data_IF_109330860811
#
_entry.id   IF_109330860811
#
_cell.length_a   1.000
_cell.length_b   1.000
_cell.length_c   1.000
_cell.angle_alpha   90.00
_cell.angle_beta   90.00
_cell.angle_gamma   90.00
#
_symmetry.space_group_name_H-M   'P 1'
#
loop_
_entity.id
_entity.type
_entity.pdbx_description
1 polymer ?
#
# COMPACT_ATOMS: atom_id res chain seq x y z
N UNK A 1 107.34 12.91 4.95
CA UNK A 1 106.61 11.48 4.80
C UNK A 1 105.10 11.38 4.54
N UNK A 2 104.72 11.51 3.34
CA UNK A 2 103.61 11.39 2.32
C UNK A 2 102.54 12.11 3.19
N UNK A 3 101.40 13.03 3.07
CA UNK A 3 100.16 12.52 2.97
C UNK A 3 99.42 13.01 1.91
N UNK A 4 98.70 11.92 0.99
CA UNK A 4 97.85 12.07 -0.06
C UNK A 4 96.76 13.18 0.48
N UNK A 5 96.06 13.56 -0.83
CA UNK A 5 95.00 13.90 -0.77
C UNK A 5 94.08 12.95 -1.37
N UNK A 6 92.63 12.88 -0.94
CA UNK A 6 91.54 12.15 -2.00
C UNK A 6 90.12 12.59 -1.59
N UNK A 7 88.89 13.76 -1.86
CA UNK A 7 87.56 13.25 -2.28
C UNK A 7 86.53 12.25 -1.33
N UNK A 8 85.54 13.06 -0.98
CA UNK A 8 84.25 12.91 -2.13
C UNK A 8 82.72 12.16 -1.47
N UNK A 9 81.93 12.54 -1.09
CA UNK A 9 80.34 12.91 -0.98
C UNK A 9 79.53 11.33 0.06
N UNK A 10 78.73 12.25 0.27
CA UNK A 10 77.64 11.78 1.25
C UNK A 10 77.22 10.17 1.40
N UNK A 11 76.01 9.69 2.09
CA UNK A 11 74.61 10.15 1.99
C UNK A 11 73.89 10.13 3.78
N UNK A 12 72.71 10.69 3.32
CA UNK A 12 71.45 10.44 4.05
C UNK A 12 71.31 10.39 5.25
N UNK A 13 70.73 12.04 5.75
CA UNK A 13 70.08 11.42 7.22
C UNK A 13 68.85 11.89 7.57
N UNK A 14 67.60 11.05 7.64
CA UNK A 14 66.44 10.90 7.86
C UNK A 14 66.00 12.10 8.48
N UNK A 15 65.16 12.69 8.14
CA UNK A 15 64.50 13.74 9.31
C UNK A 15 63.78 12.65 10.80
N UNK A 16 63.98 12.96 11.88
CA UNK A 16 63.30 12.74 13.12
C UNK A 16 62.39 13.58 13.58
N UNK A 17 60.78 13.19 13.10
CA UNK A 17 60.11 14.08 13.54
C UNK A 17 60.18 13.05 14.95
N UNK A 18 59.60 14.25 16.07
CA UNK A 18 59.27 14.01 17.32
C UNK A 18 58.46 13.53 17.79
N UNK A 19 58.35 12.34 18.30
CA UNK A 19 57.25 11.59 19.26
C UNK A 19 56.40 11.98 19.56
N UNK A 20 56.17 13.41 20.40
CA UNK A 20 54.81 13.99 21.16
C UNK A 20 53.69 14.54 20.11
N UNK A 21 54.27 15.04 18.92
CA UNK A 21 53.58 15.50 17.73
C UNK A 21 52.45 14.17 17.06
N UNK A 22 52.99 13.16 17.16
CA UNK A 22 52.27 12.05 16.64
C UNK A 22 51.09 11.53 17.29
N UNK A 23 51.39 11.84 18.51
CA UNK A 23 50.50 11.40 19.66
C UNK A 23 48.77 12.48 19.58
N UNK A 24 49.69 13.48 19.55
CA UNK A 24 48.36 14.46 19.66
C UNK A 24 47.40 14.61 18.34
N UNK A 25 48.66 14.59 16.93
CA UNK A 25 47.65 14.48 16.15
C UNK A 25 46.93 13.03 16.00
N UNK A 26 47.28 12.08 16.30
CA UNK A 26 46.57 10.96 16.31
C UNK A 26 45.17 11.08 17.27
N UNK A 27 44.86 11.64 18.51
CA UNK A 27 44.03 11.98 19.51
C UNK A 27 42.76 12.89 18.63
N UNK A 28 43.62 13.83 18.05
CA UNK A 28 42.61 14.85 17.50
C UNK A 28 41.91 14.30 16.24
N UNK A 29 42.36 13.22 15.35
CA UNK A 29 41.70 12.35 13.91
C UNK A 29 40.91 11.43 14.48
N UNK A 30 40.72 10.98 16.08
CA UNK A 30 40.13 9.82 16.21
C UNK A 30 38.95 10.24 17.06
N UNK A 31 38.79 11.95 17.38
CA UNK A 31 38.03 12.82 18.05
C UNK A 31 37.29 12.86 17.14
N UNK A 32 37.59 13.61 15.84
CA UNK A 32 36.73 14.32 14.50
C UNK A 32 35.95 13.12 13.77
N UNK A 33 36.86 11.91 13.60
CA UNK A 33 35.98 10.31 13.11
C UNK A 33 34.33 9.79 13.79
N UNK A 34 34.87 10.11 15.30
CA UNK A 34 33.80 9.70 16.45
C UNK A 34 32.48 10.96 16.36
N UNK A 35 33.12 12.28 16.18
CA UNK A 35 31.81 13.86 16.34
C UNK A 35 31.06 13.28 14.41
N UNK A 36 31.86 12.70 13.97
CA UNK A 36 31.37 12.75 12.35
C UNK A 36 30.59 11.22 12.20
N UNK A 37 30.97 10.28 13.34
CA UNK A 37 30.16 9.04 13.21
C UNK A 37 28.78 9.48 13.93
N UNK A 38 29.05 10.17 15.30
CA UNK A 38 27.58 10.58 15.94
C UNK A 38 26.79 11.13 15.22
N UNK A 39 27.04 12.30 14.66
CA UNK A 39 26.42 12.99 13.68
C UNK A 39 25.66 12.46 12.54
N UNK A 40 26.52 11.37 12.06
CA UNK A 40 26.05 10.81 10.73
C UNK A 40 25.17 9.55 11.59
N UNK A 41 25.10 8.96 12.60
CA UNK A 41 24.27 8.34 13.74
C UNK A 41 22.59 9.09 13.72
N UNK A 42 23.00 9.85 14.68
CA UNK A 42 21.90 11.10 14.69
C UNK A 42 20.86 11.17 13.71
N UNK A 43 21.55 11.54 12.37
CA UNK A 43 20.27 11.88 11.27
C UNK A 43 20.08 10.38 10.57
N UNK A 44 20.43 9.16 10.63
CA UNK A 44 20.21 7.87 10.48
C UNK A 44 18.62 7.52 11.13
N UNK A 45 18.90 7.46 12.62
CA UNK A 45 18.04 7.47 13.97
C UNK A 45 16.63 8.20 13.52
N UNK A 46 16.75 9.43 13.42
CA UNK A 46 15.50 10.55 13.39
C UNK A 46 14.40 9.70 12.73
N UNK A 47 13.72 8.92 12.37
CA UNK A 47 12.43 8.11 12.20
C UNK A 47 12.13 7.54 13.37
N UNK A 48 12.13 7.96 14.22
CA UNK A 48 10.96 7.08 15.54
C UNK A 48 9.87 7.80 15.37
N UNK A 49 9.09 7.57 14.79
CA UNK A 49 7.23 8.12 14.39
C UNK A 49 7.04 7.81 15.81
N UNK A 50 6.64 7.94 16.83
CA UNK A 50 5.87 8.23 17.87
C UNK A 50 4.96 7.69 17.70
N UNK A 51 4.38 6.35 17.55
CA UNK A 51 3.31 5.90 17.78
C UNK A 51 2.35 5.99 18.40
N UNK A 52 1.66 7.41 18.70
CA UNK A 52 0.79 7.41 19.20
C UNK A 52 -0.33 5.99 18.69
N UNK A 53 -1.28 5.53 19.70
CA UNK A 53 -2.29 4.53 19.53
C UNK A 53 -3.11 5.21 18.34
N UNK A 54 -3.16 5.25 16.88
CA UNK A 54 -4.05 5.57 15.50
C UNK A 54 -5.40 5.13 16.55
N UNK A 55 -6.01 6.44 16.21
CA UNK A 55 -8.01 6.17 16.86
C UNK A 55 -7.87 5.48 15.71
N UNK A 56 -9.42 5.23 15.36
CA UNK A 56 -9.92 4.72 14.48
C UNK A 56 -10.15 5.35 13.37
N UNK A 57 -10.59 6.54 13.40
CA UNK A 57 -10.41 8.00 12.64
C UNK A 57 -9.25 8.13 11.55
N UNK A 58 -8.07 7.78 12.29
CA UNK A 58 -6.90 8.28 11.67
C UNK A 58 -6.35 6.65 10.94
N UNK A 59 -6.77 5.81 11.47
CA UNK A 59 -6.09 4.58 10.63
C UNK A 59 -6.99 4.71 9.28
N UNK A 60 -8.38 4.40 9.68
CA UNK A 60 -9.16 4.53 8.18
C UNK A 60 -8.98 5.71 7.27
N UNK A 61 -8.49 6.94 7.95
CA UNK A 61 -7.91 7.85 7.18
C UNK A 61 -6.83 7.51 6.20
N UNK A 62 -5.45 6.81 7.10
CA UNK A 62 -4.15 6.51 6.38
C UNK A 62 -4.54 5.58 5.35
N UNK A 63 -5.60 4.67 5.51
CA UNK A 63 -5.76 3.32 4.28
C UNK A 63 -6.48 3.91 3.35
N UNK A 64 -7.34 4.91 3.73
CA UNK A 64 -8.24 5.29 2.23
C UNK A 64 -7.36 6.66 1.64
N UNK A 65 -6.58 7.24 2.00
CA UNK A 65 -5.50 7.89 1.25
C UNK A 65 -4.89 6.96 0.04
N UNK A 66 -4.65 5.60 0.62
CA UNK A 66 -3.65 4.85 -0.35
C UNK A 66 -4.53 4.47 -1.77
N UNK A 67 -6.15 4.88 -1.76
CA UNK A 67 -7.25 4.44 -2.58
C UNK A 67 -7.56 5.80 -4.01
N UNK A 68 -7.60 4.91 -4.86
CA UNK A 68 -8.36 5.88 -5.96
C UNK A 68 -9.48 6.70 -5.54
N UNK A 69 -10.24 6.51 -4.49
CA UNK A 69 -11.52 7.37 -4.07
C UNK A 69 -11.37 7.36 -2.90
N UNK A 70 -10.83 8.36 -2.45
CA UNK A 70 -10.43 8.62 -0.70
C UNK A 70 -11.81 8.41 -0.12
N UNK A 71 -12.44 9.80 -0.78
CA UNK A 71 -13.95 10.34 -0.05
C UNK A 71 -15.16 8.92 -0.34
N UNK A 72 -14.99 8.45 -0.78
CA UNK A 72 -15.62 7.02 -1.68
C UNK A 72 -15.61 5.62 -0.15
N UNK A 73 -14.22 6.04 0.21
CA UNK A 73 -13.74 5.00 1.15
C UNK A 73 -14.11 5.10 2.76
N UNK A 74 -13.92 6.57 2.78
CA UNK A 74 -14.43 7.04 3.71
C UNK A 74 -15.68 6.78 4.10
N UNK A 75 -16.57 6.97 2.76
CA UNK A 75 -18.23 6.86 2.99
C UNK A 75 -18.72 5.98 3.37
N UNK A 76 -17.58 4.49 2.55
CA UNK A 76 -17.82 3.02 3.00
C UNK A 76 -17.56 2.44 4.36
N UNK A 77 -17.01 2.81 4.92
CA UNK A 77 -15.93 2.71 6.30
C UNK A 77 -16.52 3.65 7.17
N UNK A 78 -17.14 4.81 7.17
CA UNK A 78 -17.88 5.33 8.07
C UNK A 78 -19.04 4.83 9.17
N UNK A 79 -19.85 4.08 8.75
CA UNK A 79 -21.13 3.31 9.55
C UNK A 79 -20.19 2.27 10.52
N UNK A 80 -19.03 1.70 10.25
CA UNK A 80 -18.16 1.08 10.97
C UNK A 80 -17.11 1.53 11.89
N UNK A 81 -17.18 2.65 12.32
CA UNK A 81 -15.53 3.07 12.89
C UNK A 81 -15.52 3.36 13.78
N UNK A 82 -15.91 2.65 15.14
CA UNK A 82 -15.83 2.33 16.25
C UNK A 82 -14.90 0.89 16.64
N UNK A 83 -13.38 1.28 17.13
CA UNK A 83 -12.51 0.17 16.96
C UNK A 83 -12.06 -0.37 16.05
N UNK A 84 -11.84 0.34 14.91
CA UNK A 84 -11.72 0.14 13.47
C UNK A 84 -9.99 0.05 13.10
N UNK A 85 -8.96 -0.24 13.75
CA UNK A 85 -7.48 -0.24 13.61
C UNK A 85 -6.92 -0.62 12.85
N UNK A 86 -7.57 -2.00 12.40
CA UNK A 86 -6.51 -3.42 11.98
C UNK A 86 -6.53 -2.70 10.65
N UNK A 87 -5.67 -3.33 9.47
CA UNK A 87 -5.83 -2.88 8.40
C UNK A 87 -6.31 -3.96 7.53
N UNK A 88 -6.56 -5.39 8.33
CA UNK A 88 -7.35 -6.82 7.78
C UNK A 88 -8.82 -6.93 7.78
N UNK A 89 -9.00 -5.59 9.15
CA UNK A 89 -10.51 -5.71 9.68
C UNK A 89 -10.78 -4.29 8.97
N UNK A 90 -10.70 -3.37 7.91
CA UNK A 90 -10.61 -1.94 7.29
C UNK A 90 -11.03 -2.52 6.18
N UNK A 91 -9.60 -3.95 5.58
CA UNK A 91 -9.98 -4.31 3.74
C UNK A 91 -11.37 -4.81 4.07
N UNK A 92 -11.77 -5.73 4.84
CA UNK A 92 -12.52 -7.09 5.00
C UNK A 92 -14.04 -6.20 4.93
N UNK A 93 -13.65 -5.20 5.50
CA UNK A 93 -15.08 -3.95 5.65
C UNK A 93 -15.33 -3.32 4.70
N UNK A 94 -14.29 -2.69 3.70
CA UNK A 94 -14.17 -2.30 2.16
C UNK A 94 -14.85 -3.26 1.29
N UNK A 95 -14.69 -4.44 1.47
CA UNK A 95 -15.12 -5.62 0.58
C UNK A 95 -16.73 -5.68 0.60
N UNK A 96 -16.59 -5.67 2.25
CA UNK A 96 -18.13 -6.03 2.31
C UNK A 96 -19.35 -4.97 1.71
N UNK A 97 -18.73 -3.47 1.83
CA UNK A 97 -19.64 -2.37 1.19
C UNK A 97 -19.53 -2.55 -0.34
N UNK A 98 -18.36 -3.30 -1.19
CA UNK A 98 -18.47 -3.87 -2.34
C UNK A 98 -19.53 -4.59 -2.86
N UNK A 99 -19.90 -5.87 -1.82
CA UNK A 99 -20.72 -6.66 -2.05
C UNK A 99 -22.41 -6.21 -1.68
N UNK A 100 -22.36 -5.31 -0.73
CA UNK A 100 -23.59 -4.48 -0.38
C UNK A 100 -24.01 -3.78 -1.70
N UNK A 101 -23.30 -2.88 -2.18
CA UNK A 101 -23.80 -2.18 -3.36
C UNK A 101 -24.03 -3.36 -4.79
N UNK A 102 -23.21 -4.03 -4.84
CA UNK A 102 -23.39 -4.99 -5.84
C UNK A 102 -24.99 -5.60 -5.98
N UNK A 103 -24.81 -6.20 -4.55
CA UNK A 103 -26.54 -6.85 -4.31
C UNK A 103 -27.92 -5.92 -4.18
N UNK A 104 -27.77 -4.77 -3.93
CA UNK A 104 -28.81 -3.94 -4.40
C UNK A 104 -28.91 -3.78 -6.17
N UNK A 105 -27.79 -3.57 -6.64
CA UNK A 105 -27.67 -3.70 -8.33
C UNK A 105 -28.26 -4.81 -8.77
N UNK A 106 -27.52 -5.62 -8.05
CA UNK A 106 -28.65 -6.94 -8.81
C UNK A 106 -30.13 -6.73 -8.57
N UNK A 107 -30.47 -6.97 -7.44
CA UNK A 107 -31.91 -6.56 -6.90
C UNK A 107 -32.43 -5.59 -8.03
N UNK A 108 -32.00 -4.52 -8.60
CA UNK A 108 -32.66 -3.46 -9.17
C UNK A 108 -32.50 -3.80 -10.53
N UNK A 109 -31.87 -4.73 -11.15
CA UNK A 109 -31.67 -5.44 -12.33
C UNK A 109 -32.67 -5.89 -12.79
N UNK A 110 -32.88 -6.91 -11.85
CA UNK A 110 -34.16 -7.82 -12.12
C UNK A 110 -35.61 -7.16 -11.88
N UNK A 111 -35.71 -5.82 -11.65
CA UNK A 111 -36.92 -4.92 -11.08
C UNK A 111 -37.58 -4.19 -12.44
N UNK A 112 -36.29 -3.78 -13.27
CA UNK A 112 -36.29 -3.04 -13.79
C UNK A 112 -36.77 -3.71 -16.16
N UNK A 113 -36.64 -4.66 -16.14
CA UNK A 113 -36.35 -5.55 -17.30
C UNK A 113 -37.05 -6.80 -17.33
N UNK A 114 -37.40 -7.38 -18.28
CA UNK A 114 -37.58 -8.72 -19.11
C UNK A 114 -36.60 -9.14 -20.22
N UNK A 115 -35.99 -7.99 -20.49
CA UNK A 115 -35.07 -8.52 -21.37
C UNK A 115 -33.87 -9.51 -21.33
N UNK A 116 -33.51 -10.37 -22.12
CA UNK A 116 -32.69 -11.04 -21.70
C UNK A 116 -31.21 -10.59 -21.07
N UNK A 117 -30.68 -9.67 -22.26
CA UNK A 117 -29.66 -9.06 -21.42
C UNK A 117 -29.37 -8.53 -19.80
N UNK A 118 -30.76 -8.24 -19.71
CA UNK A 118 -30.55 -7.51 -17.78
C UNK A 118 -30.58 -9.04 -17.04
N UNK A 119 -30.88 -10.39 -17.45
CA UNK A 119 -30.46 -11.28 -16.75
C UNK A 119 -28.78 -11.81 -16.99
N UNK A 120 -28.67 -11.18 -18.35
CA UNK A 120 -27.10 -11.77 -18.57
C UNK A 120 -26.24 -10.86 -17.69
N UNK A 121 -26.18 -9.81 -17.61
CA UNK A 121 -25.55 -8.82 -17.02
C UNK A 121 -25.91 -9.07 -15.19
N UNK A 122 -27.31 -9.53 -14.94
CA UNK A 122 -27.68 -9.54 -13.47
C UNK A 122 -26.54 -10.96 -12.91
N UNK A 123 -26.43 -11.91 -13.74
CA UNK A 123 -25.31 -13.21 -13.99
C UNK A 123 -23.77 -13.12 -13.56
N UNK A 124 -23.21 -11.56 -14.51
CA UNK A 124 -22.29 -11.25 -14.20
C UNK A 124 -22.06 -10.50 -12.72
N UNK A 125 -23.14 -9.63 -12.37
CA UNK A 125 -23.18 -8.70 -10.80
C UNK A 125 -22.82 -9.80 -10.05
N UNK A 126 -23.69 -11.05 -9.98
CA UNK A 126 -23.82 -12.27 -9.01
C UNK A 126 -22.87 -13.01 -8.70
N UNK A 127 -21.61 -13.33 -10.13
CA UNK A 127 -20.28 -13.68 -10.30
C UNK A 127 -19.62 -12.77 -9.28
N UNK A 128 -19.75 -11.50 -9.68
CA UNK A 128 -18.55 -10.42 -9.19
C UNK A 128 -19.32 -10.55 -7.42
N UNK A 129 -20.21 -10.68 -7.21
CA UNK A 129 -20.69 -10.55 -5.62
C UNK A 129 -19.81 -12.29 -4.65
N UNK A 130 -20.12 -13.19 -5.80
CA UNK A 130 -19.37 -14.24 -4.97
C UNK A 130 -18.29 -14.64 -4.77
N UNK A 131 -17.11 -13.76 -5.72
CA UNK A 131 -15.95 -13.44 -5.99
C UNK A 131 -15.44 -12.40 -4.70
N UNK A 132 -16.12 -11.48 -4.69
CA UNK A 132 -15.85 -10.76 -3.52
C UNK A 132 -16.36 -11.18 -2.25
N UNK A 133 -17.03 -12.46 -1.71
CA UNK A 133 -17.05 -12.93 -0.82
C UNK A 133 -16.33 -13.94 -0.53
N UNK A 134 -15.42 -14.45 -1.40
CA UNK A 134 -14.28 -15.61 -1.37
C UNK A 134 -13.06 -14.82 -0.57
N UNK A 135 -12.90 -13.23 -1.19
CA UNK A 135 -12.15 -12.39 -0.92
C UNK A 135 -12.26 -11.75 0.51
N UNK A 136 -13.41 -11.82 1.05
CA UNK A 136 -14.51 -11.66 2.30
C UNK A 136 -13.38 -12.60 3.21
N UNK A 137 -13.80 -14.12 2.56
CA UNK A 137 -13.09 -15.66 3.54
C UNK A 137 -11.98 -15.59 3.85
N UNK A 138 -11.27 -15.04 2.53
CA UNK A 138 -9.58 -14.97 2.69
C UNK A 138 -9.13 -14.28 3.83
N UNK A 139 -9.80 -13.04 4.09
CA UNK A 139 -9.04 -12.12 5.11
C UNK A 139 -9.59 -12.78 6.45
N UNK A 140 -7.87 -13.25 7.37
CA UNK A 140 -8.21 -13.53 8.32
C UNK A 140 -8.89 -12.63 9.44
N UNK A 141 -9.94 -13.12 10.68
CA UNK A 141 -10.51 -12.72 11.69
C UNK A 141 -9.33 -11.79 12.46
N UNK A 142 -8.07 -12.06 12.07
CA UNK A 142 -7.51 -11.56 13.25
C UNK A 142 -6.32 -10.60 12.90
N UNK A 143 -5.69 -10.22 13.76
CA UNK A 143 -4.31 -9.18 13.92
C UNK A 143 -2.89 -9.97 12.93
N UNK A 144 -3.27 -11.15 12.64
CA UNK A 144 -2.43 -11.53 11.70
C UNK A 144 -2.30 -11.40 10.48
N UNK A 145 -0.86 -11.10 9.51
CA UNK A 145 -0.67 -10.52 8.57
C UNK A 145 -0.99 -11.65 7.70
N UNK A 146 -1.74 -11.63 6.60
CA UNK A 146 -2.19 -11.65 5.31
C UNK A 146 -0.39 -12.62 4.79
N UNK A 147 -1.34 -13.53 4.53
CA UNK A 147 -0.49 -14.32 3.71
C UNK A 147 0.05 -13.90 2.14
N UNK A 148 1.27 -13.63 1.49
CA UNK A 148 1.76 -13.12 0.29
C UNK A 148 0.81 -14.09 -0.72
N UNK A 149 0.31 -15.53 -0.92
CA UNK A 149 -1.04 -16.10 -1.37
C UNK A 149 -2.11 -15.33 -1.60
N UNK A 150 -2.60 -15.37 -0.15
CA UNK A 150 -3.93 -14.90 0.31
C UNK A 150 -4.08 -13.63 -0.50
N UNK A 151 -3.10 -12.89 -0.26
CA UNK A 151 -3.08 -11.09 -0.87
C UNK A 151 -3.53 -11.09 -2.06
N UNK A 152 -2.42 -12.44 -3.13
CA UNK A 152 -2.84 -12.22 -4.25
C UNK A 152 -3.82 -12.92 -4.98
N UNK A 153 -4.94 -14.10 -4.25
CA UNK A 153 -5.72 -14.23 -4.34
C UNK A 153 -7.28 -13.37 -3.78
N UNK A 154 -7.06 -12.42 -3.25
CA UNK A 154 -8.16 -11.44 -3.15
C UNK A 154 -7.79 -10.36 -4.20
N UNK A 155 -6.39 -9.98 -4.74
CA UNK A 155 -6.70 -9.44 -5.86
C UNK A 155 -6.68 -9.77 -6.87
N UNK A 156 -6.48 -11.13 -7.03
CA UNK A 156 -6.85 -11.43 -8.19
C UNK A 156 -8.79 -11.74 -7.88
N UNK A 157 -9.56 -11.73 -7.18
CA UNK A 157 -10.58 -11.55 -7.15
C UNK A 157 -11.68 -10.73 -7.17
N UNK A 158 -10.98 -9.71 -6.33
CA UNK A 158 -11.23 -8.30 -6.67
C UNK A 158 -11.27 -7.71 -7.83
N UNK A 159 -10.26 -8.08 -8.97
CA UNK A 159 -10.07 -7.60 -9.98
C UNK A 159 -10.85 -8.06 -10.92
N UNK A 160 -11.45 -9.25 -10.66
CA UNK A 160 -12.30 -10.28 -11.70
C UNK A 160 -13.65 -9.39 -11.14
N UNK A 161 -14.10 -8.91 -10.00
CA UNK A 161 -14.98 -8.46 -9.46
C UNK A 161 -15.34 -6.76 -10.53
N UNK A 162 -14.15 -6.45 -10.47
CA UNK A 162 -14.44 -5.09 -11.21
C UNK A 162 -14.63 -5.17 -12.79
N UNK A 163 -14.10 -6.47 -13.49
CA UNK A 163 -14.26 -6.66 -14.89
C UNK A 163 -15.79 -7.38 -14.88
N UNK A 164 -15.88 -8.18 -14.24
CA UNK A 164 -17.44 -8.73 -14.62
C UNK A 164 -18.80 -7.59 -14.26
N UNK A 165 -18.58 -6.66 -13.33
CA UNK A 165 -19.24 -5.47 -13.37
C UNK A 165 -18.64 -4.31 -14.98
N UNK A 166 -18.11 -4.27 -15.40
CA UNK A 166 -17.53 -3.77 -16.64
C UNK A 166 -18.07 -4.75 -17.99
N UNK A 167 -17.87 -5.69 -17.87
CA UNK A 167 -19.03 -6.84 -18.80
C UNK A 167 -20.18 -6.63 -18.77
N UNK A 168 -20.95 -6.55 -17.74
CA UNK A 168 -22.30 -6.41 -17.65
C UNK A 168 -22.76 -4.83 -18.34
N UNK A 169 -21.87 -3.72 -18.52
CA UNK A 169 -22.08 -2.72 -19.22
C UNK A 169 -22.20 -2.93 -20.33
N UNK A 170 -21.07 -3.19 -20.94
CA UNK A 170 -20.28 -3.85 -22.32
C UNK A 170 -21.75 -4.82 -23.33
N UNK A 171 -22.16 -5.59 -22.75
CA UNK A 171 -23.22 -6.51 -22.76
C UNK A 171 -24.66 -5.55 -22.95
N UNK A 172 -24.90 -4.75 -22.44
CA UNK A 172 -25.90 -3.63 -22.69
C UNK A 172 -25.84 -3.05 -23.75
N UNK A 173 -24.32 -2.32 -23.38
CA UNK A 173 -23.99 -1.67 -25.31
C UNK A 173 -24.43 -2.49 -26.26
N UNK A 174 -23.36 -3.33 -25.99
CA UNK A 174 -23.48 -4.05 -27.65
C UNK A 174 -24.96 -4.82 -27.91
N UNK A 175 -25.77 -5.28 -27.12
CA UNK A 175 -27.50 -5.72 -27.62
C UNK A 175 -28.17 -4.28 -27.83
N UNK A 176 -27.75 -2.91 -27.82
CA UNK A 176 -28.25 -1.89 -28.55
C UNK A 176 -29.18 -1.43 -27.39
N UNK A 177 -29.25 -1.51 -26.26
CA UNK A 177 -30.02 -0.86 -25.35
C UNK A 177 -30.37 0.63 -25.64
N UNK A 178 -31.30 1.42 -25.50
CA UNK A 178 -31.16 2.97 -24.88
C UNK A 178 -29.74 3.17 -24.08
N UNK A 179 -29.58 4.23 -24.96
CA UNK A 179 -28.12 5.60 -24.09
C UNK A 179 -28.88 5.72 -22.86
N UNK A 180 -29.80 6.43 -22.38
CA UNK A 180 -30.19 6.72 -20.99
C UNK A 180 -30.80 5.51 -20.51
N UNK A 181 -30.98 4.25 -20.81
CA UNK A 181 -30.94 3.00 -20.16
C UNK A 181 -29.61 2.67 -19.31
N UNK A 182 -28.69 2.17 -20.44
CA UNK A 182 -27.13 2.01 -19.97
C UNK A 182 -26.51 3.32 -19.68
N UNK A 183 -26.91 4.33 -19.38
CA UNK A 183 -26.11 5.27 -18.60
C UNK A 183 -26.91 5.39 -17.18
N UNK A 184 -28.39 5.03 -16.71
CA UNK A 184 -28.89 4.92 -15.28
C UNK A 184 -28.08 3.69 -15.42
N UNK A 185 -27.89 2.40 -15.83
CA UNK A 185 -27.10 1.29 -15.04
C UNK A 185 -26.07 1.77 -14.81
N UNK A 186 -25.03 2.57 -15.86
CA UNK A 186 -23.69 3.00 -14.61
C UNK A 186 -23.81 3.59 -13.40
N UNK A 187 -24.54 4.83 -14.03
CA UNK A 187 -25.11 5.25 -12.46
C UNK A 187 -25.14 4.74 -11.77
N UNK A 188 -25.83 3.76 -11.43
CA UNK A 188 -26.32 2.67 -10.27
C UNK A 188 -25.10 1.93 -9.83
N UNK A 189 -23.99 1.14 -10.82
CA UNK A 189 -22.87 1.05 -10.58
C UNK A 189 -21.78 1.36 -10.03
N UNK A 190 -21.68 2.97 -9.91
CA UNK A 190 -20.82 4.23 -9.75
C UNK A 190 -20.25 3.16 -8.44
N UNK A 191 -20.93 3.71 -7.28
CA UNK A 191 -20.85 3.35 -5.83
C UNK A 191 -20.17 1.92 -6.03
N UNK A 192 -20.35 1.17 -6.26
CA UNK A 192 -19.77 -0.40 -5.96
C UNK A 192 -18.37 -0.46 -6.91
N UNK A 193 -18.38 0.14 -8.44
CA UNK A 193 -17.03 -0.06 -8.89
C UNK A 193 -15.96 1.08 -8.17
N UNK A 194 -16.37 2.33 -6.92
CA UNK A 194 -15.47 2.74 -6.59
C UNK A 194 -14.93 2.08 -5.10
N UNK A 195 -16.16 1.30 -4.89
CA UNK A 195 -15.72 0.44 -3.80
C UNK A 195 -15.19 -0.34 -3.81
N UNK A 196 -14.98 -1.36 -4.87
CA UNK A 196 -14.23 -2.47 -5.30
C UNK A 196 -12.96 -1.74 -5.44
N UNK A 197 -12.98 -0.49 -6.27
CA UNK A 197 -11.23 -0.22 -6.66
C UNK A 197 -11.13 0.20 -5.88
N UNK A 198 -11.28 0.92 -4.61
CA UNK A 198 -10.90 1.03 -3.23
C UNK A 198 -10.20 -0.34 -2.38
N UNK A 199 -11.02 -0.79 -2.36
CA UNK A 199 -10.50 -2.42 -1.98
C UNK A 199 -9.42 -3.23 -2.43
N UNK A 200 -9.45 -3.05 -3.99
CA UNK A 200 -8.27 -3.63 -4.65
C UNK A 200 -6.68 -3.32 -4.28
N UNK A 201 -6.80 -1.49 -4.01
CA UNK A 201 -5.90 -0.61 -3.74
C UNK A 201 -5.44 -0.87 -2.28
N UNK A 202 -6.51 -1.53 -1.15
CA UNK A 202 -5.84 -1.28 0.10
C UNK A 202 -5.59 -2.99 0.05
N UNK A 203 -6.00 -3.92 -0.63
CA UNK A 203 -5.21 -4.89 -0.63
C UNK A 203 -3.82 -4.77 -0.87
N UNK A 204 -3.43 -4.17 -2.18
CA UNK A 204 -2.64 -4.35 -3.40
C UNK A 204 -1.03 -3.53 -1.85
N UNK A 205 -1.69 -2.63 -1.07
CA UNK A 205 -0.89 -1.68 0.11
C UNK A 205 -0.82 -2.69 1.12
N UNK A 206 -1.53 -3.35 1.43
CA UNK A 206 -1.83 -4.37 2.86
C UNK A 206 -0.56 -4.64 3.89
N UNK A 207 0.24 -4.92 2.77
CA UNK A 207 1.59 -4.94 3.43
C UNK A 207 2.39 -3.83 4.25
N UNK A 208 2.28 -2.68 3.60
CA UNK A 208 2.54 -1.12 3.99
C UNK A 208 1.72 -0.34 5.11
N UNK A 209 0.72 -1.16 5.12
CA UNK A 209 -0.46 -0.78 6.41
C UNK A 209 -0.08 -1.34 7.23
N UNK A 210 0.47 -2.74 7.58
CA UNK A 210 0.79 -3.22 8.67
C UNK A 210 1.62 -3.20 9.63
N UNK A 211 1.96 -2.69 10.79
CA UNK A 211 2.93 -2.38 11.23
C UNK A 211 4.22 -3.34 11.60
N UNK A 212 5.26 -2.91 10.61
CA UNK A 212 6.38 -4.54 10.83
C UNK A 212 6.60 -4.85 12.51
N UNK A 213 6.60 -5.55 12.82
CA UNK A 213 6.88 -6.59 14.29
C UNK A 213 8.23 -6.87 14.21
#
# INVERSE_FOLDING_TARGET
GLNKSYQQNQPQHGHKISKPLIATISIIITTILFLTLTLSFTLLFHHTDSQTPLNSTDSIRSICNVTRFPDSCLTALSPSSQNLTNPNSILKLSIIASVDELTKLASSLKANSNERAFDDCKELIDDAVSRLNESVSAVSDGAQPLTDVKIKDIQTWVSAALTDQQTCVDELEEVGLSLETVEKVKKMMQKSNEYTSNSLAIVAHINNLLPIH
#
